data_IF_928482783149
#
_entry.id   IF_928482783149
#
_cell.length_a   1.000
_cell.length_b   1.000
_cell.length_c   1.000
_cell.angle_alpha   90.00
_cell.angle_beta   90.00
_cell.angle_gamma   90.00
#
_symmetry.space_group_name_H-M   'P 1'
#
loop_
_entity.id
_entity.type
_entity.pdbx_description
1 polymer ?
#
# COMPACT_ATOMS: atom_id res chain seq x y z
N UNK A 1 37.46 1.67 -16.86
CA UNK A 1 36.50 1.49 -17.68
C UNK A 1 35.34 2.19 -16.75
N UNK A 2 35.00 3.18 -16.92
CA UNK A 2 33.76 3.94 -16.05
C UNK A 2 32.31 3.85 -17.05
N UNK A 3 31.54 2.89 -16.69
CA UNK A 3 30.28 2.70 -17.14
C UNK A 3 29.03 3.78 -17.11
N UNK A 4 28.94 4.91 -18.43
CA UNK A 4 27.77 5.41 -18.38
C UNK A 4 26.64 5.53 -17.52
N UNK A 5 26.22 6.14 -16.74
CA UNK A 5 25.80 6.18 -15.44
C UNK A 5 23.65 6.10 -16.53
N UNK A 6 23.46 4.79 -16.73
CA UNK A 6 22.12 5.35 -17.50
C UNK A 6 21.41 6.50 -17.27
N UNK A 7 20.83 7.33 -18.31
CA UNK A 7 19.50 8.54 -17.75
C UNK A 7 18.26 7.26 -17.24
N UNK A 8 17.66 6.07 -17.96
CA UNK A 8 16.88 5.79 -16.95
C UNK A 8 16.66 5.37 -16.13
N UNK A 9 18.10 5.15 -15.29
CA UNK A 9 17.97 4.62 -13.80
C UNK A 9 17.60 5.75 -12.68
N UNK A 10 18.61 6.93 -13.51
CA UNK A 10 17.83 8.31 -12.78
C UNK A 10 16.49 8.89 -12.48
N UNK A 11 16.09 8.92 -14.26
CA UNK A 11 14.62 9.14 -14.35
C UNK A 11 13.52 7.89 -13.59
N UNK A 12 13.91 6.60 -13.64
CA UNK A 12 13.49 5.57 -12.90
C UNK A 12 13.11 6.02 -11.13
N UNK A 13 14.44 6.24 -10.42
CA UNK A 13 14.67 6.78 -9.60
C UNK A 13 13.90 7.87 -8.91
N UNK A 14 14.05 8.85 -9.67
CA UNK A 14 13.30 10.01 -9.51
C UNK A 14 11.49 9.80 -9.70
N UNK A 15 11.19 8.99 -10.50
CA UNK A 15 9.44 8.54 -10.61
C UNK A 15 8.91 7.85 -9.12
N UNK A 16 10.30 6.90 -9.19
CA UNK A 16 10.16 6.05 -7.74
C UNK A 16 9.72 7.36 -6.27
N UNK A 17 10.62 7.87 -6.55
CA UNK A 17 10.92 8.93 -5.47
C UNK A 17 9.62 9.88 -5.16
N UNK A 18 9.01 10.21 -6.66
CA UNK A 18 7.81 10.89 -6.59
C UNK A 18 6.20 10.26 -6.26
N UNK A 19 6.29 8.91 -6.95
CA UNK A 19 5.43 7.99 -6.10
C UNK A 19 5.39 7.96 -5.08
N UNK A 20 6.50 7.67 -4.00
CA UNK A 20 6.73 7.67 -2.60
C UNK A 20 5.80 8.99 -2.09
N UNK A 21 6.59 10.24 -1.96
CA UNK A 21 5.96 11.37 -1.86
C UNK A 21 4.33 11.37 -1.92
N UNK A 22 4.01 10.95 -3.30
CA UNK A 22 2.34 10.68 -3.17
C UNK A 22 1.43 9.54 -2.37
N UNK A 23 2.64 8.42 -1.86
CA UNK A 23 2.25 7.67 -1.44
C UNK A 23 2.45 7.94 0.76
N UNK A 24 3.05 8.74 0.70
CA UNK A 24 2.97 9.47 1.84
C UNK A 24 1.95 10.45 2.10
N UNK A 25 1.93 11.33 1.14
CA UNK A 25 0.76 12.32 0.89
C UNK A 25 -0.43 12.09 1.22
N UNK A 26 -0.73 10.63 0.88
CA UNK A 26 -2.34 10.06 0.62
C UNK A 26 -2.31 9.14 2.08
N UNK A 27 -1.36 8.98 3.04
CA UNK A 27 -1.60 7.96 4.10
C UNK A 27 -1.47 9.08 4.88
N UNK A 28 -0.70 10.16 5.42
CA UNK A 28 -0.88 11.54 5.82
C UNK A 28 -2.53 12.05 5.65
N UNK A 29 -2.96 12.48 4.64
CA UNK A 29 -4.31 12.24 5.07
C UNK A 29 -5.86 11.67 5.45
N UNK A 30 -4.94 10.31 4.95
CA UNK A 30 -5.98 9.37 5.62
C UNK A 30 -5.62 9.36 7.14
N UNK A 31 -4.81 9.90 8.13
CA UNK A 31 -4.70 9.80 9.00
C UNK A 31 -5.23 11.48 9.61
N UNK A 32 -6.14 12.54 8.40
CA UNK A 32 -6.08 13.26 9.03
C UNK A 32 -5.49 15.05 8.77
N UNK A 33 -3.96 14.39 8.08
CA UNK A 33 -3.50 15.38 8.14
C UNK A 33 -2.65 15.83 6.79
N UNK A 34 -3.15 17.19 6.06
CA UNK A 34 -3.11 17.48 4.60
C UNK A 34 -4.37 17.19 3.86
N UNK A 35 -4.38 17.45 2.30
CA UNK A 35 -5.31 17.03 1.39
C UNK A 35 -5.60 15.86 1.45
N UNK A 36 -6.79 15.46 0.80
CA UNK A 36 -6.53 14.16 -0.08
C UNK A 36 -6.06 14.15 -1.33
N UNK A 37 -5.17 13.56 -1.65
CA UNK A 37 -5.01 13.36 -3.17
C UNK A 37 -5.72 12.26 -4.13
N UNK A 38 -6.28 12.88 -5.07
CA UNK A 38 -6.86 11.68 -6.31
C UNK A 38 -5.97 11.02 -7.06
N UNK A 39 -6.19 9.70 -6.98
CA UNK A 39 -5.40 9.00 -7.64
C UNK A 39 -6.52 8.32 -9.04
N UNK A 40 -6.20 8.48 -10.63
CA UNK A 40 -7.12 7.55 -11.45
C UNK A 40 -6.03 6.79 -11.96
N UNK A 41 -6.77 5.74 -12.34
CA UNK A 41 -6.80 4.48 -13.42
C UNK A 41 -6.70 5.24 -14.99
N UNK A 42 -5.57 5.54 -15.43
CA UNK A 42 -5.74 5.80 -16.69
C UNK A 42 -6.07 4.29 -17.77
N UNK A 43 -6.79 4.72 -19.30
CA UNK A 43 -6.89 3.29 -19.62
C UNK A 43 -5.95 2.24 -20.18
N UNK A 44 -4.56 2.52 -20.23
CA UNK A 44 -3.62 1.63 -20.16
C UNK A 44 -3.27 1.22 -19.08
N UNK A 45 -4.06 1.86 -17.52
CA UNK A 45 -3.58 0.29 -16.56
C UNK A 45 -2.51 1.24 -15.75
N UNK A 46 -2.07 2.14 -15.81
CA UNK A 46 -1.23 3.59 -15.21
C UNK A 46 -1.73 3.89 -14.18
N UNK A 47 -1.35 4.56 -13.25
CA UNK A 47 -2.01 5.12 -12.03
C UNK A 47 -1.46 6.59 -12.54
N UNK A 48 -2.45 8.16 -12.74
CA UNK A 48 -2.40 9.25 -12.34
C UNK A 48 -2.23 9.97 -11.69
N UNK A 49 -1.43 10.52 -11.01
CA UNK A 49 -0.88 10.99 -9.71
C UNK A 49 -1.26 12.49 -9.73
N UNK A 50 -2.33 12.99 -9.58
CA UNK A 50 -2.86 14.84 -10.15
C UNK A 50 -1.97 15.43 -9.31
N UNK A 51 -1.53 15.34 -8.50
CA UNK A 51 -0.35 16.61 -7.49
C UNK A 51 0.78 16.67 -7.89
N UNK A 52 1.09 15.55 -9.06
CA UNK A 52 2.52 15.86 -9.26
C UNK A 52 2.47 15.43 -11.32
N UNK A 53 1.36 15.41 -12.08
CA UNK A 53 1.03 16.15 -12.83
C UNK A 53 2.01 14.46 -13.59
N UNK A 54 1.76 13.37 -13.18
CA UNK A 54 2.37 12.35 -13.83
C UNK A 54 1.79 11.19 -14.06
N UNK A 55 1.99 10.22 -15.21
CA UNK A 55 1.59 8.57 -14.92
C UNK A 55 2.97 7.84 -14.19
N UNK A 56 2.49 6.74 -13.62
CA UNK A 56 3.47 5.86 -12.97
C UNK A 56 2.48 4.15 -13.40
N UNK A 57 3.62 3.46 -13.20
CA UNK A 57 3.18 2.25 -13.27
C UNK A 57 2.57 1.61 -12.03
N UNK A 58 2.55 0.75 -11.79
CA UNK A 58 1.83 -0.12 -10.62
C UNK A 58 3.44 -0.77 -10.09
N UNK A 59 4.12 -0.88 -10.71
CA UNK A 59 5.76 -1.38 -10.14
C UNK A 59 6.73 -0.21 -9.97
N UNK A 60 6.18 1.08 -10.44
CA UNK A 60 7.22 2.26 -9.79
C UNK A 60 6.38 2.27 -8.38
N UNK A 61 4.77 2.55 -8.07
CA UNK A 61 4.17 2.74 -6.72
C UNK A 61 4.86 1.37 -5.92
N UNK A 62 4.81 0.43 -6.00
CA UNK A 62 5.19 -1.11 -5.25
C UNK A 62 6.89 -1.10 -5.03
N UNK A 63 7.76 -0.19 -5.79
CA UNK A 63 8.70 -0.24 -5.31
C UNK A 63 9.37 0.70 -4.56
N UNK A 64 8.33 2.41 -4.88
CA UNK A 64 8.35 3.52 -4.49
C UNK A 64 7.51 2.80 -2.72
N UNK A 65 6.91 2.58 -2.17
CA UNK A 65 5.92 2.15 -1.52
C UNK A 65 7.24 1.51 -0.58
N UNK A 66 7.87 0.28 -1.19
CA UNK A 66 8.45 -1.07 -0.67
C UNK A 66 9.76 0.31 0.03
N UNK A 67 10.31 1.07 -1.05
CA UNK A 67 11.64 2.20 -0.01
C UNK A 67 11.03 3.09 0.96
N UNK A 68 10.24 3.56 0.88
CA UNK A 68 9.63 4.07 1.96
C UNK A 68 9.25 3.46 2.67
N UNK A 69 8.39 2.31 3.31
CA UNK A 69 8.19 1.45 4.46
C UNK A 69 9.88 0.69 4.96
N UNK A 70 10.68 0.58 4.07
CA UNK A 70 12.32 -0.28 4.59
C UNK A 70 12.78 1.34 5.49
N UNK A 71 12.51 2.55 4.74
CA UNK A 71 13.32 3.87 5.67
C UNK A 71 12.71 3.67 6.71
N UNK A 72 11.34 3.68 6.81
CA UNK A 72 10.50 4.26 8.05
C UNK A 72 11.23 2.97 9.06
N UNK A 73 10.83 1.81 8.99
CA UNK A 73 11.48 0.26 9.71
C UNK A 73 12.77 0.92 9.99
N UNK A 74 13.81 1.04 9.04
CA UNK A 74 14.76 2.06 9.46
C UNK A 74 15.10 2.88 10.49
N UNK A 75 14.16 3.96 10.50
CA UNK A 75 14.27 4.71 11.38
C UNK A 75 13.72 4.60 12.64
N UNK A 76 12.77 3.37 13.12
CA UNK A 76 12.13 3.17 14.02
C UNK A 76 13.03 2.29 14.54
N UNK A 77 13.48 1.55 13.77
CA UNK A 77 15.27 0.64 14.79
C UNK A 77 15.97 1.70 15.58
N UNK A 78 16.06 2.40 14.37
CA UNK A 78 17.52 3.72 15.05
C UNK A 78 16.73 4.45 16.74
N UNK A 79 15.33 4.83 16.34
CA UNK A 79 15.06 5.72 17.49
C UNK A 79 14.72 4.54 18.67
N UNK A 80 14.13 3.46 18.22
CA UNK A 80 13.79 2.92 19.52
C UNK A 80 15.19 1.83 20.37
N UNK A 81 16.59 1.61 19.57
CA UNK A 81 17.25 0.95 19.92
C UNK A 81 17.01 -0.97 19.85
N UNK A 82 15.96 -1.03 18.74
CA UNK A 82 15.70 -2.32 18.65
C UNK A 82 16.33 -3.28 17.34
N UNK A 83 16.69 -4.07 17.30
CA UNK A 83 16.77 -4.55 16.12
C UNK A 83 15.58 -4.39 15.42
N UNK A 84 15.59 -4.02 13.59
CA UNK A 84 14.82 -4.19 12.87
C UNK A 84 14.30 -5.20 12.60
N UNK A 85 14.85 -6.19 12.75
CA UNK A 85 13.58 -7.19 12.63
C UNK A 85 12.86 -8.12 13.95
N UNK A 86 12.61 -7.18 15.29
CA UNK A 86 11.69 -7.10 15.96
C UNK A 86 10.47 -6.51 15.08
N UNK A 87 10.91 -5.11 15.04
CA UNK A 87 9.70 -4.53 14.39
C UNK A 87 8.97 -4.58 13.08
N UNK A 88 9.66 -5.56 12.17
CA UNK A 88 9.22 -6.09 10.62
C UNK A 88 8.44 -7.39 11.20
N UNK A 89 8.84 -8.22 12.84
CA UNK A 89 8.02 -8.92 12.52
C UNK A 89 6.79 -9.06 13.76
N UNK A 90 7.29 -7.79 14.40
CA UNK A 90 5.54 -7.70 14.91
C UNK A 90 4.74 -7.10 14.01
N UNK A 91 4.82 -5.96 12.81
CA UNK A 91 4.13 -5.53 11.80
C UNK A 91 3.56 -6.85 11.11
N UNK A 92 3.96 -7.89 10.88
CA UNK A 92 3.84 -8.69 10.03
C UNK A 92 3.11 -10.08 10.88
N UNK A 93 2.88 -10.41 11.89
CA UNK A 93 2.22 -10.75 12.92
C UNK A 93 0.81 -10.19 13.17
N UNK A 94 0.86 -8.90 13.44
CA UNK A 94 -0.69 -8.24 13.04
C UNK A 94 -1.32 -8.26 12.32
N UNK A 95 -0.43 -8.24 10.81
CA UNK A 95 -1.41 -7.90 9.13
C UNK A 95 -1.73 -9.23 9.14
N UNK A 96 -0.82 -10.45 9.44
CA UNK A 96 -1.21 -12.03 9.32
C UNK A 96 -2.56 -12.05 10.15
N UNK A 97 -2.70 -11.44 11.31
CA UNK A 97 -4.02 -11.48 12.25
C UNK A 97 -4.71 -10.41 12.02
N UNK A 98 -4.87 -9.44 11.19
CA UNK A 98 -6.02 -8.68 10.57
C UNK A 98 -6.36 -9.53 9.27
N UNK A 99 -5.75 -10.41 8.54
CA UNK A 99 -5.87 -11.23 7.23
C UNK A 99 -7.05 -12.41 8.20
N UNK A 100 -6.27 -12.89 8.34
CA UNK A 100 -7.26 -14.03 9.15
C UNK A 100 -8.59 -13.98 9.82
N UNK A 101 -9.09 -12.32 10.70
CA UNK A 101 -9.74 -11.67 11.19
C UNK A 101 -11.16 -10.90 10.27
N UNK A 102 -10.39 -10.30 8.92
CA UNK A 102 -11.35 -10.16 7.96
C UNK A 102 -11.96 -11.43 7.23
N UNK A 103 -11.21 -12.51 6.83
CA UNK A 103 -11.54 -14.03 6.60
C UNK A 103 -12.61 -14.18 7.27
N UNK A 104 -12.76 -14.35 8.36
CA UNK A 104 -13.36 -14.68 9.43
C UNK A 104 -14.83 -14.06 9.18
N UNK A 105 -14.75 -12.43 8.58
CA UNK A 105 -16.33 -11.34 8.61
C UNK A 105 -16.62 -12.32 7.86
N UNK A 106 -15.81 -12.45 6.16
CA UNK A 106 -16.29 -12.76 5.47
C UNK A 106 -17.15 -14.45 5.21
N UNK A 107 -16.65 -14.80 5.78
CA UNK A 107 -17.47 -16.53 5.85
C UNK A 107 -18.42 -16.70 6.92
N UNK A 108 -18.58 -15.43 7.55
CA UNK A 108 -19.81 -15.09 8.56
C UNK A 108 -20.49 -14.45 8.20
N UNK A 109 -20.47 -13.43 6.85
CA UNK A 109 -21.20 -12.75 6.11
C UNK A 109 -21.95 -13.89 4.95
N UNK A 110 -20.95 -14.82 4.36
CA UNK A 110 -21.76 -15.84 3.71
C UNK A 110 -22.46 -16.83 4.55
N UNK A 111 -22.76 -17.33 5.96
CA UNK A 111 -23.25 -17.79 5.82
C UNK A 111 -23.97 -17.37 6.88
N UNK A 112 -24.39 -16.05 6.83
CA UNK A 112 -25.89 -15.41 7.39
C UNK A 112 -27.08 -15.08 5.99
N UNK A 113 -26.24 -15.12 4.61
CA UNK A 113 -26.65 -14.85 3.33
C UNK A 113 -27.43 -16.59 2.56
N UNK A 114 -26.59 -17.19 3.33
CA UNK A 114 -27.46 -19.00 2.81
C UNK A 114 -28.44 -19.14 3.92
N UNK A 115 -27.94 -18.66 5.28
CA UNK A 115 -29.17 -19.18 6.21
C UNK A 115 -30.59 -18.55 5.83
N UNK A 116 -30.27 -16.83 5.18
CA UNK A 116 -31.30 -16.26 4.89
C UNK A 116 -32.15 -16.57 3.37
N UNK A 117 -31.45 -17.41 2.48
CA UNK A 117 -32.11 -17.81 1.25
C UNK A 117 -32.57 -19.19 2.12
N UNK A 118 -32.51 -19.41 2.69
CA UNK A 118 -33.21 -20.99 3.11
C UNK A 118 -34.25 -20.71 4.00
N UNK A 119 -34.28 -19.77 4.65
CA UNK A 119 -36.04 -19.12 5.28
C UNK A 119 -36.57 -18.60 4.41
N UNK A 120 -35.75 -17.81 3.15
CA UNK A 120 -37.32 -17.70 2.13
C UNK A 120 -38.16 -18.84 1.44
N UNK A 121 -37.49 -19.89 1.25
CA UNK A 121 -37.10 -21.03 0.92
C UNK A 121 -38.12 -22.02 1.02
N UNK A 122 -38.12 -21.98 2.51
CA UNK A 122 -39.22 -22.47 3.17
C UNK A 122 -40.70 -21.70 3.46
N UNK A 123 -40.71 -20.50 3.36
CA UNK A 123 -41.75 -19.64 3.29
C UNK A 123 -42.49 -19.35 1.98
N UNK A 124 -42.34 -20.06 0.97
CA UNK A 124 -42.80 -20.32 -0.14
C UNK A 124 -43.80 -21.61 -0.53
#
# INVERSE_FOLDING_TARGET
>A
MSVPSSPDRRSRRLTELRAGMSVLTSAAADLGVGGHTDVRVLPDGRLWLDELDMAVSAADVYQAARGLIAAQLDAIAQVSGRPVEDHALAWLVTLQTNEVMVGLEDAAADAAVEDLDDAIDDAA
#
